data_IF_472793360325
#
_entry.id   IF_472793360325
#
_cell.length_a   1.000
_cell.length_b   1.000
_cell.length_c   1.000
_cell.angle_alpha   90.00
_cell.angle_beta   90.00
_cell.angle_gamma   90.00
#
_symmetry.space_group_name_H-M   'P 1'
#
loop_
_entity.id
_entity.type
_entity.pdbx_description
1 polymer ?
#
# COMPACT_ATOMS: atom_id res chain seq x y z
N UNK A 1 -3.99 14.34 0.17
CA UNK A 1 -4.11 12.95 0.23
C UNK A 1 -5.08 12.57 1.37
N UNK A 2 -6.22 12.71 1.13
CA UNK A 2 -7.41 12.00 1.81
C UNK A 2 -7.18 11.00 2.64
N UNK A 3 -7.93 11.37 3.79
CA UNK A 3 -7.86 10.93 5.13
C UNK A 3 -9.19 10.12 5.58
N UNK A 4 -9.13 8.94 5.87
CA UNK A 4 -10.36 8.43 6.18
C UNK A 4 -10.26 7.25 7.54
N UNK A 5 -11.08 7.39 8.21
CA UNK A 5 -11.09 6.38 9.41
C UNK A 5 -11.04 5.04 9.48
N UNK A 6 -10.56 3.85 10.12
CA UNK A 6 -10.83 2.67 9.76
C UNK A 6 -12.09 2.32 9.90
N UNK A 7 -12.78 2.79 10.80
CA UNK A 7 -14.15 2.63 10.77
C UNK A 7 -14.44 2.85 9.55
N UNK A 8 -14.74 3.93 8.54
CA UNK A 8 -15.46 4.42 7.43
C UNK A 8 -14.62 3.66 6.22
N UNK A 9 -13.31 3.17 6.38
CA UNK A 9 -12.81 2.15 5.76
C UNK A 9 -12.99 0.89 5.68
N UNK A 10 -13.50 0.29 6.57
CA UNK A 10 -13.91 -1.14 6.95
C UNK A 10 -15.42 -1.34 6.27
N UNK A 11 -16.76 -0.29 6.68
CA UNK A 11 -17.94 -0.35 6.35
C UNK A 11 -17.81 -0.18 4.60
N UNK A 12 -17.29 0.85 4.13
CA UNK A 12 -16.36 1.22 2.18
C UNK A 12 -15.84 0.48 1.81
N UNK A 13 -14.82 -0.41 2.42
CA UNK A 13 -13.71 -0.81 1.60
C UNK A 13 -13.23 -0.50 0.04
N UNK A 14 -14.39 -1.50 -0.39
CA UNK A 14 -14.52 -1.62 -1.90
C UNK A 14 -14.22 -0.30 -2.67
N UNK A 15 -15.38 0.90 -2.31
CA UNK A 15 -15.29 2.35 -2.61
C UNK A 15 -13.75 2.58 -2.56
N UNK A 16 -13.83 2.62 -1.38
CA UNK A 16 -12.05 3.07 -0.71
C UNK A 16 -11.00 2.86 -2.02
N UNK A 17 -11.45 1.37 -2.02
CA UNK A 17 -10.11 0.61 -2.96
C UNK A 17 -10.36 1.04 -4.08
N UNK A 18 -11.59 1.46 -4.86
CA UNK A 18 -11.81 1.68 -6.01
C UNK A 18 -11.35 3.04 -6.22
N UNK A 19 -11.76 3.91 -5.22
CA UNK A 19 -11.20 5.34 -5.15
C UNK A 19 -9.78 5.49 -5.90
N UNK A 20 -8.68 4.63 -4.81
CA UNK A 20 -7.61 4.89 -4.41
C UNK A 20 -6.68 4.46 -6.17
N UNK A 21 -7.81 3.15 -6.44
CA UNK A 21 -7.05 2.69 -8.45
C UNK A 21 -7.48 4.22 -9.59
N UNK A 22 -8.65 4.51 -8.93
CA UNK A 22 -9.78 5.61 -10.37
C UNK A 22 -8.64 6.83 -10.02
N UNK A 23 -8.76 7.58 -8.72
CA UNK A 23 -7.67 8.76 -8.64
C UNK A 23 -6.66 8.86 -8.86
N UNK A 24 -5.90 7.40 -8.65
CA UNK A 24 -4.31 7.36 -8.75
C UNK A 24 -3.94 8.85 -7.11
N UNK A 25 -4.33 8.18 -6.36
CA UNK A 25 -4.25 9.80 -4.80
C UNK A 25 -4.44 8.15 -3.85
N UNK A 26 -2.87 8.23 -3.07
CA UNK A 26 -2.92 7.19 -1.75
C UNK A 26 -4.17 7.89 -0.83
N UNK A 27 -4.29 7.03 0.18
CA UNK A 27 -5.35 7.21 1.40
C UNK A 27 -4.63 6.90 2.77
N UNK A 28 -4.47 7.61 3.70
CA UNK A 28 -4.37 8.05 4.98
C UNK A 28 -5.37 7.25 5.24
N UNK A 29 -5.14 6.12 6.08
CA UNK A 29 -6.19 5.38 7.11
C UNK A 29 -6.25 5.41 8.45
N UNK A 30 -6.48 5.89 9.01
CA UNK A 30 -6.33 6.28 10.69
C UNK A 30 -6.88 5.16 11.36
N UNK A 31 -6.39 4.84 12.68
CA UNK A 31 -6.78 3.91 13.63
C UNK A 31 -6.60 4.69 15.15
N UNK A 32 -7.40 4.39 16.02
CA UNK A 32 -7.20 4.85 17.23
C UNK A 32 -6.16 3.51 17.95
N UNK A 33 -5.36 4.76 18.57
CA UNK A 33 -4.75 3.78 19.17
C UNK A 33 -3.32 2.87 18.49
N UNK A 34 -3.36 3.19 17.54
CA UNK A 34 -2.46 2.40 16.62
C UNK A 34 -2.10 3.69 15.31
N UNK A 35 -1.02 3.13 14.58
CA UNK A 35 -0.48 3.74 13.83
C UNK A 35 -1.54 3.72 12.45
N UNK A 36 -1.03 5.09 11.61
CA UNK A 36 -2.00 5.27 10.84
C UNK A 36 -1.32 4.32 9.29
N UNK A 37 -1.98 4.00 8.27
CA UNK A 37 -1.70 3.28 7.27
C UNK A 37 -1.91 4.07 5.94
N UNK A 38 -0.99 3.91 4.86
CA UNK A 38 -1.50 4.65 3.56
C UNK A 38 -1.99 3.20 2.39
N UNK A 39 -3.04 3.55 2.09
CA UNK A 39 -3.39 2.41 0.96
C UNK A 39 -3.45 3.31 -0.26
N UNK A 40 -2.27 2.54 -1.46
CA UNK A 40 -2.19 2.95 -2.57
C UNK A 40 -2.23 1.66 -3.37
N UNK A 41 -2.63 2.17 -4.60
CA UNK A 41 -2.82 1.10 -6.25
C UNK A 41 -1.05 0.40 -6.20
N UNK A 42 -1.46 -1.35 -7.12
CA UNK A 42 -0.02 -1.66 -6.88
C UNK A 42 0.50 -1.00 -8.32
N UNK A 43 -0.23 -0.62 -9.05
CA UNK A 43 0.29 -0.01 -10.17
C UNK A 43 1.00 1.54 -9.79
N UNK A 44 0.78 2.35 -9.06
CA UNK A 44 1.05 3.62 -8.04
C UNK A 44 2.19 3.39 -7.69
N UNK A 45 2.19 2.69 -6.66
CA UNK A 45 3.30 1.50 -5.85
C UNK A 45 4.36 1.25 -6.83
N UNK A 46 3.95 0.83 -7.72
CA UNK A 46 5.35 0.48 -8.49
C UNK A 46 5.91 1.58 -9.01
N UNK A 47 5.32 2.59 -9.75
CA UNK A 47 5.97 3.69 -9.79
C UNK A 47 6.82 4.52 -8.59
N UNK A 48 6.39 4.66 -7.67
CA UNK A 48 7.12 5.18 -6.84
C UNK A 48 8.27 4.42 -6.61
N UNK A 49 8.30 2.71 -6.71
CA UNK A 49 9.56 2.26 -6.64
C UNK A 49 10.73 2.57 -7.66
N UNK A 50 9.86 2.24 -8.53
CA UNK A 50 10.51 2.78 -9.65
C UNK A 50 11.59 4.00 -9.78
N UNK A 51 10.91 5.01 -8.95
CA UNK A 51 11.60 6.48 -9.09
C UNK A 51 12.27 6.57 -7.74
N UNK A 52 12.34 5.56 -6.78
CA UNK A 52 13.24 5.68 -5.70
C UNK A 52 14.47 4.63 -6.15
N UNK A 53 14.25 3.78 -7.39
CA UNK A 53 15.51 2.83 -7.81
C UNK A 53 16.45 3.84 -8.42
N UNK A 54 15.83 4.80 -8.92
CA UNK A 54 16.24 5.84 -9.48
C UNK A 54 17.41 7.26 -8.77
N UNK A 55 16.95 7.16 -7.56
CA UNK A 55 17.35 8.12 -6.50
C UNK A 55 17.68 7.56 -5.72
N UNK A 56 17.92 6.61 -5.32
CA UNK A 56 18.32 5.31 -4.12
C UNK A 56 19.54 4.74 -4.52
N UNK A 57 20.75 4.43 -3.65
CA UNK A 57 21.95 3.80 -3.86
C UNK A 57 21.36 1.97 -4.01
N UNK A 58 21.87 1.48 -4.98
CA UNK A 58 21.88 0.43 -5.36
C UNK A 58 21.50 -0.30 -4.25
N UNK A 59 22.72 -0.35 -2.92
CA UNK A 59 21.29 -1.36 -1.52
C UNK A 59 20.40 -1.35 -1.66
N UNK A 60 20.02 0.12 -1.15
CA UNK A 60 18.91 0.74 -0.41
C UNK A 60 18.22 -0.14 -1.24
N UNK A 61 18.10 -0.07 -2.67
CA UNK A 61 16.72 -0.02 -3.95
C UNK A 61 16.95 -1.61 -3.43
N UNK A 62 17.91 -2.32 -3.43
CA UNK A 62 17.57 -4.12 -3.18
C UNK A 62 17.07 -4.62 -2.04
N UNK A 63 17.07 -3.49 -1.03
CA UNK A 63 16.39 -4.15 0.11
C UNK A 63 14.58 -3.93 0.43
N UNK A 64 14.73 -2.85 -0.64
CA UNK A 64 13.20 -2.39 -0.65
C UNK A 64 12.47 -3.59 -2.12
N UNK A 65 13.03 -3.83 -2.53
CA UNK A 65 12.63 -4.80 -3.44
C UNK A 65 12.69 -6.30 -2.93
N UNK A 66 13.49 -6.49 -1.96
CA UNK A 66 13.67 -7.80 -1.24
C UNK A 66 12.29 -7.90 -0.73
N UNK A 67 11.61 -6.52 0.08
CA UNK A 67 10.75 -6.46 1.16
C UNK A 67 9.32 -6.47 0.20
N UNK A 68 9.03 -5.85 -1.00
CA UNK A 68 8.27 -5.82 -1.82
C UNK A 68 8.02 -7.57 -2.15
N UNK A 69 9.31 -8.15 -2.56
CA UNK A 69 8.60 -9.49 -3.54
C UNK A 69 8.89 -10.53 -1.95
N UNK A 70 9.27 -9.70 -0.93
CA UNK A 70 8.30 -11.02 -0.08
C UNK A 70 6.74 -10.92 0.53
N UNK A 71 6.34 -9.98 -0.14
CA UNK A 71 5.11 -9.64 -0.37
C UNK A 71 4.38 -10.24 -1.19
N UNK A 72 4.90 -10.15 -2.35
CA UNK A 72 4.52 -11.16 -3.93
C UNK A 72 4.23 -12.24 -3.78
N UNK A 73 5.28 -12.75 -2.75
CA UNK A 73 5.62 -14.32 -2.98
C UNK A 73 4.57 -14.81 -1.62
N UNK A 74 3.67 -14.08 -1.31
CA UNK A 74 3.16 -14.74 -0.45
C UNK A 74 3.32 -14.78 0.90
N UNK A 75 3.94 -14.30 1.34
CA UNK A 75 4.37 -13.72 2.80
C UNK A 75 3.04 -14.03 3.31
N UNK A 76 2.59 -14.93 4.07
CA UNK A 76 1.44 -15.69 4.82
C UNK A 76 0.96 -14.02 5.00
N UNK A 77 0.83 -12.96 5.08
CA UNK A 77 0.00 -11.62 5.26
C UNK A 77 -0.79 -11.86 4.08
N UNK A 78 0.10 -11.34 3.18
CA UNK A 78 -0.60 -11.45 2.04
C UNK A 78 -1.41 -13.04 1.69
N UNK A 79 -1.95 -13.98 1.77
CA UNK A 79 -2.62 -14.74 2.04
C UNK A 79 -3.83 -15.15 2.34
N UNK A 80 -3.51 -14.22 4.07
CA UNK A 80 -4.52 -13.64 4.67
C UNK A 80 -5.61 -12.89 4.08
N UNK A 81 -5.27 -12.24 3.79
CA UNK A 81 -5.22 -10.84 3.15
C UNK A 81 -6.51 -10.84 2.01
N UNK A 82 -5.86 -11.81 0.46
CA UNK A 82 -6.55 -12.02 -0.41
C UNK A 82 -7.43 -13.00 -0.39
N UNK A 83 -7.84 -13.75 0.80
CA UNK A 83 -8.93 -14.87 0.71
C UNK A 83 -10.00 -14.04 1.32
N UNK A 84 -10.50 -14.10 0.30
CA UNK A 84 -12.41 -13.36 0.64
C UNK A 84 -13.12 -13.90 2.11
#
# INVERSE_FOLDING_TARGET
MDVVSYSDTRARLKEVMDRVVEDHRPIVITRQKAEAVVMVSLADWNAIEESLRLLTPPANADRLRDAISQLDSGGGLEHALVEP
#
